data_IF_617779663721
#
_entry.id   IF_617779663721
#
_cell.length_a   1.000
_cell.length_b   1.000
_cell.length_c   1.000
_cell.angle_alpha   90.00
_cell.angle_beta   90.00
_cell.angle_gamma   90.00
#
_symmetry.space_group_name_H-M   'P 1'
#
loop_
_entity.id
_entity.type
_entity.pdbx_description
1 polymer ?
#
# COMPACT_ATOMS: atom_id res chain seq x y z
N UNK A 1 1.40 11.56 -21.20
CA UNK A 1 0.66 11.21 -19.85
C UNK A 1 1.16 9.70 -19.19
N UNK A 2 1.87 9.83 -18.32
CA UNK A 2 2.38 8.71 -17.18
C UNK A 2 1.04 8.46 -16.89
N UNK A 3 1.23 6.84 -17.15
CA UNK A 3 0.30 5.93 -16.71
C UNK A 3 1.12 4.98 -15.29
N UNK A 4 -0.13 5.16 -14.31
CA UNK A 4 0.75 4.35 -13.31
C UNK A 4 -0.60 3.69 -12.77
N UNK A 5 -0.86 2.48 -12.78
CA UNK A 5 -2.37 1.88 -12.43
C UNK A 5 -1.83 1.70 -10.96
N UNK A 6 -0.89 1.58 -10.28
CA UNK A 6 -0.39 1.96 -8.32
C UNK A 6 -1.07 2.77 -8.20
N UNK A 7 -0.28 4.23 -8.34
CA UNK A 7 -1.05 5.06 -8.45
C UNK A 7 -2.36 5.49 -8.64
N UNK A 8 -2.72 4.88 -9.43
CA UNK A 8 -3.97 5.23 -9.89
C UNK A 8 -5.02 3.86 -8.47
N UNK A 9 -4.62 3.50 -8.58
CA UNK A 9 -5.32 2.60 -7.42
C UNK A 9 -5.62 2.76 -6.16
N UNK A 10 -4.32 3.78 -5.81
CA UNK A 10 -4.12 4.12 -4.35
C UNK A 10 -4.92 5.75 -4.40
N UNK A 11 -4.95 6.32 -5.43
CA UNK A 11 -5.51 7.49 -5.97
C UNK A 11 -7.45 6.74 -5.28
N UNK A 12 -7.71 6.35 -5.38
CA UNK A 12 -9.13 5.92 -6.14
C UNK A 12 -9.75 5.03 -4.60
N UNK A 13 -8.45 4.90 -3.81
CA UNK A 13 -8.89 3.88 -2.47
C UNK A 13 -9.12 5.31 -1.70
N UNK A 14 -7.54 6.13 -1.90
CA UNK A 14 -7.97 7.35 -0.93
C UNK A 14 -9.10 8.47 -0.77
N UNK A 15 -9.40 8.72 -2.66
CA UNK A 15 -10.62 9.61 -2.60
C UNK A 15 -11.82 8.87 -2.22
N UNK A 16 -11.97 7.66 -2.36
CA UNK A 16 -13.53 6.60 -1.81
C UNK A 16 -13.87 6.87 -0.46
N UNK A 17 -12.36 6.62 0.45
CA UNK A 17 -12.08 6.59 1.66
C UNK A 17 -12.33 7.60 2.63
N UNK A 18 -12.13 9.28 1.89
CA UNK A 18 -12.05 10.52 1.66
C UNK A 18 -13.71 11.15 1.76
N UNK A 19 -14.50 10.07 0.94
CA UNK A 19 -16.01 10.22 0.43
C UNK A 19 -17.08 9.71 1.50
N UNK A 20 -16.11 8.82 1.87
CA UNK A 20 -17.36 7.82 3.38
C UNK A 20 -17.64 6.50 2.68
N UNK A 21 -16.81 6.23 1.59
CA UNK A 21 -17.74 5.14 1.14
C UNK A 21 -17.49 3.75 1.38
N UNK A 22 -18.15 2.77 1.67
CA UNK A 22 -17.92 1.55 2.44
C UNK A 22 -16.79 0.53 1.49
N UNK A 23 -17.22 0.75 0.17
CA UNK A 23 -16.23 -0.03 -0.69
C UNK A 23 -15.72 0.54 -2.06
N UNK A 24 -14.72 0.22 -2.45
CA UNK A 24 -14.37 0.79 -3.85
C UNK A 24 -13.71 -0.41 -4.75
N UNK A 25 -14.22 -0.49 -6.28
CA UNK A 25 -13.28 -1.19 -6.92
C UNK A 25 -12.62 -0.27 -7.33
N UNK A 26 -11.09 -1.22 -7.80
CA UNK A 26 -9.55 -0.84 -8.28
C UNK A 26 -9.38 -1.69 -8.97
N UNK A 27 -8.91 -1.05 -10.43
CA UNK A 27 -8.15 -2.12 -11.20
C UNK A 27 -6.94 -1.51 -12.38
N UNK A 28 -5.97 -2.41 -12.28
CA UNK A 28 -5.93 -4.07 -12.67
C UNK A 28 -5.61 -4.55 -11.28
N UNK A 29 -6.40 -6.06 -11.45
CA UNK A 29 -5.81 -6.49 -10.12
C UNK A 29 -4.24 -7.44 -10.27
N UNK A 30 -3.17 -6.48 -10.49
CA UNK A 30 -2.01 -6.88 -10.11
C UNK A 30 -1.58 -7.77 -8.98
N UNK A 31 -0.57 -8.53 -8.98
CA UNK A 31 -0.52 -9.15 -8.51
C UNK A 31 0.65 -8.32 -6.99
N UNK A 32 1.34 -7.65 -7.51
CA UNK A 32 1.35 -6.51 -6.40
C UNK A 32 0.37 -5.34 -5.93
N UNK A 33 -0.21 -5.40 -5.99
CA UNK A 33 -1.48 -4.73 -5.60
C UNK A 33 -2.43 -5.95 -4.36
N UNK A 34 -2.28 -6.84 -4.92
CA UNK A 34 -3.13 -7.86 -4.10
C UNK A 34 -2.00 -7.97 -3.01
N UNK A 35 -0.99 -8.09 -3.23
CA UNK A 35 -0.02 -8.19 -1.99
C UNK A 35 0.09 -7.07 -0.90
N UNK A 36 -0.18 -5.70 -1.60
CA UNK A 36 0.04 -4.64 -0.91
C UNK A 36 -1.19 -4.26 -0.04
N UNK A 37 -2.58 -5.04 -0.62
CA UNK A 37 -3.59 -5.20 -0.19
C UNK A 37 -3.91 -6.10 1.07
N UNK A 38 -3.25 -7.35 0.90
CA UNK A 38 -2.77 -8.02 2.23
C UNK A 38 -2.77 -7.06 3.27
N UNK A 39 -1.18 -6.86 3.13
CA UNK A 39 -0.17 -6.51 4.04
C UNK A 39 -1.55 -4.93 4.72
N UNK A 40 -2.50 -4.22 4.11
CA UNK A 40 -3.05 -3.06 4.53
C UNK A 40 -4.65 -3.56 5.50
N UNK A 41 -5.20 -5.03 5.00
CA UNK A 41 -5.68 -5.77 5.78
C UNK A 41 -5.33 -6.29 7.68
N UNK A 42 -4.06 -6.98 7.31
CA UNK A 42 -3.90 -7.66 8.09
C UNK A 42 -2.94 -6.19 9.26
N UNK A 43 -2.90 -5.26 9.08
CA UNK A 43 -2.41 -3.75 9.57
C UNK A 43 -3.73 -3.17 9.93
N UNK A 44 -5.31 -3.77 9.59
CA UNK A 44 -6.35 -3.26 9.82
C UNK A 44 -6.37 -1.79 9.39
N UNK A 45 -5.92 -1.49 8.28
CA UNK A 45 -6.76 -0.07 7.20
C UNK A 45 -7.54 -0.78 5.91
N UNK A 46 -8.04 -1.68 5.51
CA UNK A 46 -9.31 -2.22 5.06
C UNK A 46 -9.83 -3.54 5.36
N UNK A 47 -11.21 -3.73 5.02
CA UNK A 47 -11.36 -4.54 5.36
C UNK A 47 -11.41 -5.81 3.99
N UNK A 48 -11.89 -6.85 3.86
CA UNK A 48 -12.06 -7.89 3.30
C UNK A 48 -11.65 -7.31 1.69
N UNK A 49 -10.92 -8.02 0.75
CA UNK A 49 -11.13 -7.46 -0.67
C UNK A 49 -11.00 -9.04 -1.50
N UNK A 50 -11.76 -8.61 -2.27
CA UNK A 50 -11.99 -10.07 -3.41
C UNK A 50 -11.93 -9.31 -4.66
N UNK A 51 -10.88 -10.50 -5.30
CA UNK A 51 -10.49 -10.30 -6.65
C UNK A 51 -11.92 -10.80 -7.95
N UNK A 52 -12.23 -10.06 -8.72
CA UNK A 52 -13.70 -10.69 -9.69
C UNK A 52 -12.43 -10.06 -10.72
N UNK A 53 -13.20 -10.96 -12.05
CA UNK A 53 -12.68 -10.95 -13.05
C UNK A 53 -13.58 -10.64 -13.56
N UNK A 54 -13.23 -9.37 -14.68
CA UNK A 54 -14.39 -8.24 -15.46
C UNK A 54 -13.58 -8.71 -16.67
N UNK A 55 -12.45 -10.04 -17.45
CA UNK A 55 -12.13 -10.04 -18.72
C UNK A 55 -11.51 -8.71 -19.04
N UNK A 56 -10.68 -7.98 -18.44
CA UNK A 56 -9.65 -6.93 -18.71
C UNK A 56 -8.85 -6.92 -17.67
N UNK A 57 -8.06 -7.49 -17.42
CA UNK A 57 -7.22 -8.40 -15.93
C UNK A 57 -7.58 -7.81 -14.50
N UNK A 58 -8.86 -8.45 -14.56
CA UNK A 58 -9.65 -8.05 -13.32
C UNK A 58 -9.67 -7.16 -11.96
N UNK A 59 -10.20 -6.95 -11.43
CA UNK A 59 -10.25 -6.04 -10.39
C UNK A 59 -10.25 -6.64 -8.89
N UNK A 60 -9.90 -5.52 -7.81
CA UNK A 60 -10.41 -5.83 -6.49
C UNK A 60 -11.53 -4.88 -6.32
N UNK A 61 -12.39 -5.52 -5.29
CA UNK A 61 -13.48 -4.59 -4.83
C UNK A 61 -12.80 -5.01 -2.97
N UNK A 62 -12.82 -3.20 -2.62
CA UNK A 62 -11.91 -3.69 -1.51
C UNK A 62 -13.28 -3.08 -0.72
N UNK A 63 -13.52 -3.79 0.95
CA UNK A 63 -14.00 -3.03 1.84
C UNK A 63 -13.42 -1.88 2.53
N UNK A 64 -14.03 -0.66 2.79
CA UNK A 64 -13.34 0.40 3.10
C UNK A 64 -14.09 0.46 5.19
N UNK A 65 -13.59 0.59 5.71
CA UNK A 65 -13.78 0.76 7.07
C UNK A 65 -13.47 1.81 8.21
N UNK A 66 -12.91 3.35 7.43
CA UNK A 66 -12.75 4.65 7.64
C UNK A 66 -11.45 4.93 8.73
N UNK A 67 -10.36 3.80 8.23
CA UNK A 67 -9.43 3.48 9.05
C UNK A 67 -8.01 4.81 8.15
N UNK A 68 -8.17 4.93 7.38
CA UNK A 68 -7.27 5.16 6.57
C UNK A 68 -7.55 6.82 6.39
N UNK A 69 -6.29 7.48 7.02
CA UNK A 69 -6.53 8.74 6.75
C UNK A 69 -5.91 9.58 5.73
N UNK A 70 -4.46 8.77 5.31
CA UNK A 70 -3.76 8.91 4.15
C UNK A 70 -3.02 7.50 3.67
N UNK A 71 -3.03 7.79 2.44
CA UNK A 71 -1.68 6.58 1.67
C UNK A 71 -1.79 7.18 0.37
N UNK A 72 -0.53 6.80 -0.24
CA UNK A 72 -0.09 6.84 -1.33
C UNK A 72 0.98 5.81 -1.92
N UNK A 73 1.33 6.15 -3.33
CA UNK A 73 3.09 5.34 -3.86
C UNK A 73 4.39 6.68 -3.45
N UNK A 74 5.02 5.90 -3.41
CA UNK A 74 6.33 6.95 -2.94
C UNK A 74 7.19 6.52 -4.57
N UNK A 75 7.31 7.20 -4.91
CA UNK A 75 7.98 7.99 -6.47
C UNK A 75 9.13 9.06 -6.23
N UNK A 76 10.47 8.57 -6.77
CA UNK A 76 10.42 7.14 -7.57
C UNK A 76 10.86 6.07 -6.20
N UNK A 77 10.81 5.09 -6.83
CA UNK A 77 10.23 3.64 -5.65
C UNK A 77 12.23 3.73 -4.86
N UNK A 78 12.43 4.90 -4.27
CA UNK A 78 13.67 4.93 -3.34
C UNK A 78 14.49 3.42 -2.65
N UNK A 79 15.59 2.93 -2.63
CA UNK A 79 15.84 2.02 -2.17
C UNK A 79 16.37 2.22 -0.89
N UNK A 80 16.14 1.40 0.08
CA UNK A 80 16.70 1.53 1.35
C UNK A 80 17.12 0.45 2.02
N UNK A 81 18.18 0.93 2.63
CA UNK A 81 19.15 -0.02 3.33
C UNK A 81 18.69 -0.77 4.79
N UNK A 82 18.58 -1.73 5.44
CA UNK A 82 18.26 -2.34 6.35
C UNK A 82 18.13 -1.23 7.35
N UNK A 83 19.17 -0.46 7.41
CA UNK A 83 19.91 0.77 8.91
C UNK A 83 19.18 1.56 8.86
N UNK A 84 18.42 2.30 7.49
CA UNK A 84 18.05 3.44 6.89
C UNK A 84 16.68 3.93 7.10
N UNK A 85 15.86 2.47 7.71
CA UNK A 85 14.07 3.28 7.61
C UNK A 85 13.81 4.20 8.72
N UNK A 86 14.45 4.45 9.91
CA UNK A 86 14.00 5.83 10.56
C UNK A 86 13.90 7.34 10.12
N UNK A 87 14.70 7.04 8.37
CA UNK A 87 14.99 8.36 7.83
C UNK A 87 13.53 8.51 6.80
N UNK A 88 13.07 7.14 6.65
CA UNK A 88 12.18 7.46 5.71
C UNK A 88 10.67 7.17 6.06
N UNK A 89 10.57 6.82 7.70
CA UNK A 89 9.50 6.67 8.49
C UNK A 89 9.06 8.33 8.95
N UNK A 90 10.46 8.92 9.01
CA UNK A 90 9.93 10.70 9.20
C UNK A 90 9.38 11.27 7.76
N UNK A 91 10.29 10.69 7.24
CA UNK A 91 9.59 11.13 5.91
C UNK A 91 8.17 11.50 5.41
N UNK A 92 7.81 10.37 5.75
CA UNK A 92 6.18 10.21 4.98
C UNK A 92 5.10 9.65 6.01
N UNK A 93 5.67 9.00 7.15
CA UNK A 93 4.66 9.28 8.30
C UNK A 93 4.96 10.29 9.40
N UNK A 94 3.27 10.69 9.59
CA UNK A 94 3.59 11.14 10.93
C UNK A 94 4.12 11.76 11.89
N UNK A 95 4.50 10.41 12.84
CA UNK A 95 4.91 9.81 13.74
C UNK A 95 5.44 8.49 13.73
N UNK A 96 6.39 8.61 14.78
CA UNK A 96 6.84 7.37 15.11
C UNK A 96 6.17 6.02 15.15
N UNK A 97 6.23 4.65 14.75
CA UNK A 97 4.81 3.56 14.99
C UNK A 97 3.49 4.07 14.88
N UNK A 98 3.79 4.76 13.44
CA UNK A 98 2.41 5.32 13.21
C UNK A 98 2.45 5.43 11.67
N UNK A 99 1.41 4.28 11.26
CA UNK A 99 1.34 3.86 9.88
C UNK A 99 2.01 3.04 9.04
N UNK A 100 2.29 2.35 7.99
CA UNK A 100 3.34 1.72 7.49
C UNK A 100 3.92 2.44 6.27
N UNK A 101 5.34 1.96 5.88
CA UNK A 101 5.76 1.84 4.83
C UNK A 101 5.72 0.82 3.71
N UNK A 102 5.39 0.59 2.74
CA UNK A 102 5.36 -0.75 2.43
C UNK A 102 6.22 -0.75 1.21
N UNK A 103 7.07 -1.84 1.19
CA UNK A 103 7.88 -2.16 -0.14
C UNK A 103 8.52 -3.38 -0.07
N UNK A 104 8.80 -3.60 -1.52
CA UNK A 104 9.52 -4.99 -2.07
C UNK A 104 10.66 -5.76 -1.60
N UNK A 105 10.88 -6.74 -0.98
CA UNK A 105 12.32 -7.40 -0.81
C UNK A 105 12.69 -8.33 -1.35
N UNK A 106 13.51 -8.75 -1.16
CA UNK A 106 14.31 -10.33 -1.92
C UNK A 106 13.40 -11.06 -0.94
N UNK A 107 13.06 -11.05 -0.42
CA UNK A 107 11.54 -12.12 0.20
C UNK A 107 10.00 -11.80 -0.09
N UNK A 108 10.52 -10.77 -1.08
CA UNK A 108 8.23 -10.14 -1.57
C UNK A 108 7.95 -8.99 -0.86
N UNK A 109 7.16 -8.83 -1.01
CA UNK A 109 7.07 -7.45 -0.57
C UNK A 109 5.60 -7.57 0.56
N UNK A 110 6.30 -6.23 2.06
CA UNK A 110 6.08 -6.31 3.39
C UNK A 110 5.97 -5.21 3.50
N UNK A 111 5.61 -4.96 4.62
CA UNK A 111 6.13 -3.42 5.33
C UNK A 111 7.13 -3.85 5.96
N UNK A 112 7.06 -1.98 6.20
CA UNK A 112 8.47 -1.97 7.16
C UNK A 112 8.79 -2.16 8.57
N UNK A 113 8.22 -3.00 9.37
CA UNK A 113 8.04 -3.31 10.34
C UNK A 113 8.44 -4.38 10.25
N UNK A 114 8.56 -5.40 9.29
CA UNK A 114 8.55 -6.94 8.63
C UNK A 114 10.25 -6.95 8.51
N UNK A 115 10.30 -5.68 7.44
CA UNK A 115 11.59 -6.09 6.73
C UNK A 115 12.39 -5.50 7.78
N UNK A 116 12.58 -4.49 9.07
CA UNK A 116 13.44 -4.42 10.21
C UNK A 116 13.57 -5.70 11.16
N UNK A 117 12.63 -6.54 11.15
CA UNK A 117 12.20 -7.98 11.88
C UNK A 117 13.11 -8.50 11.31
N UNK A 118 13.13 -9.05 9.79
CA UNK A 118 13.99 -9.65 8.77
C UNK A 118 15.61 -9.46 8.46
N UNK A 119 15.59 -7.92 8.97
CA UNK A 119 16.87 -7.14 8.64
C UNK A 119 17.03 -7.06 7.01
N UNK A 120 16.17 -7.53 6.17
CA UNK A 120 16.00 -6.50 4.82
C UNK A 120 15.63 -5.38 4.75
N UNK A 121 16.67 -4.89 3.27
CA UNK A 121 16.14 -3.60 2.43
C UNK A 121 15.58 -4.04 1.69
N UNK A 122 15.37 -2.78 0.84
CA UNK A 122 14.63 -3.18 -0.57
C UNK A 122 13.88 -1.79 -0.77
N UNK A 123 13.01 -1.72 -1.84
CA UNK A 123 12.76 -0.34 -2.66
C UNK A 123 11.30 -0.12 -2.01
N UNK A 124 11.07 0.97 -1.46
CA UNK A 124 9.63 1.78 -1.01
C UNK A 124 8.61 1.92 -2.14
N UNK A 125 7.43 1.29 -2.28
CA UNK A 125 6.24 1.19 -2.68
C UNK A 125 5.29 1.88 -2.35
N UNK A 126 5.29 2.42 -0.92
CA UNK A 126 3.89 2.74 -0.54
C UNK A 126 3.83 3.32 0.76
N UNK A 127 3.20 4.38 1.27
CA UNK A 127 2.96 4.82 2.62
C UNK A 127 1.11 4.58 3.27
N UNK A 128 0.87 4.38 4.34
CA UNK A 128 -0.43 4.49 4.49
C UNK A 128 -0.23 4.99 5.75
N UNK A 129 -1.29 5.84 6.28
CA UNK A 129 -1.68 6.24 7.96
C UNK A 129 -2.99 6.65 7.91
#
# INVERSE_FOLDING_TARGET
>A
MQFDPLSDAFTQIFNAEQAGHYEVTVNPASKMLGSMLSIMQGSGYVGEYQRTDDGRGGAYRVELIGAINRCGVIKPRHSVKRAEFDKWESRYLPARDFGLLILTTNQGIMNHYDAKKERVGGRLLAYIF
#
